data_IF_842562552537
#
_entry.id   IF_842562552537
#
_cell.length_a   1.000
_cell.length_b   1.000
_cell.length_c   1.000
_cell.angle_alpha   90.00
_cell.angle_beta   90.00
_cell.angle_gamma   90.00
#
_symmetry.space_group_name_H-M   'P 1'
#
loop_
_entity.id
_entity.type
_entity.pdbx_description
1 polymer ?
#
# COMPACT_ATOMS: atom_id res chain seq x y z
N UNK A 1 -14.45 10.57 3.46
CA UNK A 1 -13.92 11.32 2.67
C UNK A 1 -12.88 11.85 2.46
N UNK A 2 -12.44 12.93 3.78
CA UNK A 2 -10.95 13.88 3.76
C UNK A 2 -9.74 13.03 3.83
N UNK A 3 -9.44 11.45 4.61
CA UNK A 3 -8.74 10.34 4.61
C UNK A 3 -8.38 9.69 3.39
N UNK A 4 -9.90 9.36 2.49
CA UNK A 4 -9.65 8.54 1.26
C UNK A 4 -9.00 9.40 0.38
N UNK A 5 -9.20 10.56 0.43
CA UNK A 5 -8.88 11.94 -0.45
C UNK A 5 -7.44 12.13 -0.35
N UNK A 6 -6.89 11.83 0.98
CA UNK A 6 -5.50 11.63 0.89
C UNK A 6 -4.86 10.87 0.67
N UNK A 7 -4.97 9.20 0.67
CA UNK A 7 -4.43 8.36 0.11
C UNK A 7 -4.73 8.37 -0.88
N UNK A 8 -5.71 8.97 -1.58
CA UNK A 8 -5.86 8.89 -3.41
C UNK A 8 -4.92 9.96 -4.06
N UNK A 9 -4.68 11.22 -3.12
CA UNK A 9 -3.28 12.06 -3.64
C UNK A 9 -2.17 11.68 -3.35
N UNK A 10 -1.93 10.37 -1.94
CA UNK A 10 -0.81 10.42 -2.05
C UNK A 10 -0.43 11.16 -0.66
N UNK A 11 -0.78 11.95 0.14
CA UNK A 11 -0.47 12.35 1.13
C UNK A 11 -0.40 11.63 2.20
N UNK A 12 -0.04 10.35 3.05
CA UNK A 12 -0.30 9.35 3.59
C UNK A 12 0.14 10.26 4.92
N UNK A 13 0.60 11.03 5.14
CA UNK A 13 1.43 11.58 6.25
C UNK A 13 -0.10 12.39 6.65
N UNK A 14 -0.27 13.12 5.95
CA UNK A 14 -1.85 13.77 6.24
C UNK A 14 -2.98 13.09 6.38
N UNK A 15 -3.09 11.80 5.74
CA UNK A 15 -3.97 10.66 6.40
C UNK A 15 -4.30 10.17 7.62
N UNK A 16 -2.32 10.38 8.10
CA UNK A 16 -2.41 9.78 9.28
C UNK A 16 -2.71 10.56 10.29
N UNK A 17 -2.60 12.14 9.83
CA UNK A 17 -2.45 13.13 10.68
C UNK A 17 -4.75 12.78 11.11
N UNK A 18 -4.95 13.15 9.76
CA UNK A 18 -6.56 12.83 10.31
C UNK A 18 -7.20 12.09 11.44
N UNK A 19 -6.32 10.82 10.40
CA UNK A 19 -7.02 9.61 11.61
C UNK A 19 -6.89 9.77 13.08
N UNK A 20 -5.32 9.92 13.54
CA UNK A 20 -5.11 10.45 14.80
C UNK A 20 -5.88 11.15 15.50
N UNK A 21 -6.34 12.60 14.29
CA UNK A 21 -6.77 13.58 15.52
C UNK A 21 -8.49 13.02 15.74
N UNK A 22 -9.08 12.14 14.83
CA UNK A 22 -10.47 11.66 14.16
C UNK A 22 -10.46 10.72 15.79
N UNK A 23 -9.54 9.81 15.69
CA UNK A 23 -9.46 8.70 17.10
C UNK A 23 -9.54 9.23 18.51
N UNK A 24 -8.90 10.65 18.59
CA UNK A 24 -8.77 11.64 19.83
C UNK A 24 -9.98 12.63 20.12
N UNK A 25 -10.96 12.59 19.12
CA UNK A 25 -12.27 13.31 19.21
C UNK A 25 -12.81 12.39 20.50
N UNK A 26 -13.27 12.46 21.74
CA UNK A 26 -14.35 11.83 22.36
C UNK A 26 -15.80 11.91 21.99
N UNK A 27 -16.29 11.88 21.52
CA UNK A 27 -17.64 11.76 20.29
C UNK A 27 -17.86 11.01 19.35
N UNK A 28 -16.48 10.39 18.85
CA UNK A 28 -16.36 9.36 18.07
C UNK A 28 -15.65 8.47 18.12
N UNK A 29 -15.29 8.33 19.69
CA UNK A 29 -14.89 6.68 20.01
C UNK A 29 -15.57 5.52 20.25
N UNK A 30 -16.55 6.25 20.33
CA UNK A 30 -18.33 4.54 19.62
C UNK A 30 -18.21 4.57 18.63
N UNK A 31 -17.67 5.04 17.61
CA UNK A 31 -17.85 4.90 16.07
C UNK A 31 -16.25 5.11 16.00
N UNK A 32 -14.88 4.53 16.65
CA UNK A 32 -13.83 4.42 16.81
C UNK A 32 -13.02 3.49 15.53
N UNK A 33 -13.96 2.44 14.86
CA UNK A 33 -13.58 1.76 13.99
C UNK A 33 -13.35 2.37 12.38
N UNK A 34 -14.12 3.64 12.06
CA UNK A 34 -14.00 4.36 11.25
C UNK A 34 -12.82 5.59 11.26
N UNK A 35 -12.52 5.90 12.68
CA UNK A 35 -10.93 6.90 12.29
C UNK A 35 -9.47 5.58 12.28
N UNK A 36 -9.90 4.85 13.25
CA UNK A 36 -9.11 3.46 13.11
C UNK A 36 -8.73 3.04 11.67
N UNK A 37 -9.85 2.26 11.15
CA UNK A 37 -9.67 2.12 9.51
C UNK A 37 -8.96 3.01 8.47
N UNK A 38 -8.76 4.20 8.59
CA UNK A 38 -7.72 5.09 7.48
C UNK A 38 -6.83 5.13 8.18
N UNK A 39 -6.60 5.26 9.50
CA UNK A 39 -4.92 5.04 10.00
C UNK A 39 -4.74 3.85 9.60
N UNK A 40 -4.81 2.51 9.59
CA UNK A 40 -4.26 1.05 9.44
C UNK A 40 -4.20 1.26 7.98
N UNK A 41 -5.09 1.69 7.10
CA UNK A 41 -4.50 1.89 5.43
C UNK A 41 -3.03 2.95 4.88
N UNK A 42 -3.22 4.23 5.83
CA UNK A 42 -1.80 4.35 5.80
C UNK A 42 -0.98 3.90 6.25
N UNK A 43 -0.59 3.59 7.37
CA UNK A 43 0.29 3.12 8.02
C UNK A 43 1.05 1.46 7.48
N UNK A 44 0.26 0.98 6.57
CA UNK A 44 0.07 0.02 5.80
C UNK A 44 0.84 0.16 4.65
N UNK A 45 0.44 1.37 3.64
CA UNK A 45 1.08 1.77 2.70
C UNK A 45 2.45 2.60 2.78
N UNK A 46 2.47 3.11 3.86
CA UNK A 46 4.21 3.56 4.88
C UNK A 46 4.68 2.82 4.79
N UNK A 47 4.37 1.40 5.42
CA UNK A 47 5.08 0.60 6.04
C UNK A 47 5.42 0.37 7.89
N UNK A 48 4.46 1.43 8.55
CA UNK A 48 4.63 0.89 10.02
C UNK A 48 4.09 -0.42 10.00
N UNK A 49 4.51 -1.33 9.96
CA UNK A 49 3.85 -2.47 9.84
C UNK A 49 3.43 -3.00 12.17
N UNK A 50 4.30 -2.44 12.62
CA UNK A 50 4.01 -2.50 14.41
C UNK A 50 2.47 -1.75 15.03
N UNK A 51 2.74 -0.17 14.04
CA UNK A 51 1.18 0.54 14.22
C UNK A 51 -0.24 -0.52 13.70
N UNK A 52 -0.17 -0.86 12.78
CA UNK A 52 -0.53 -1.81 11.91
C UNK A 52 -1.31 -2.88 12.45
N UNK A 53 -0.66 -3.62 13.29
CA UNK A 53 -0.17 -5.21 14.06
C UNK A 53 -1.30 -4.22 16.06
N UNK A 54 -0.89 -3.11 16.22
CA UNK A 54 -1.58 -2.51 17.58
C UNK A 54 -2.59 -2.21 17.29
N UNK A 55 -2.86 -1.51 15.98
CA UNK A 55 -4.56 -1.09 15.91
C UNK A 55 -5.41 -1.83 14.92
N UNK A 56 -5.02 -3.38 14.68
CA UNK A 56 -5.78 -4.18 14.34
C UNK A 56 -6.41 -5.10 15.01
N UNK A 57 -5.40 -5.59 16.41
CA UNK A 57 -6.14 -6.18 17.18
C UNK A 57 -6.91 -5.47 17.80
N UNK A 58 -7.19 -4.17 18.16
CA UNK A 58 -8.01 -3.46 18.55
C UNK A 58 -9.35 -3.00 17.83
N UNK A 59 -9.26 -3.06 16.76
CA UNK A 59 -10.04 -3.69 15.62
C UNK A 59 -10.93 -4.66 15.83
N UNK A 60 -10.20 -5.57 15.49
CA UNK A 60 -10.71 -7.25 15.44
C UNK A 60 -11.61 -7.35 16.96
N UNK A 61 -10.97 -7.11 17.84
CA UNK A 61 -11.54 -7.02 19.62
C UNK A 61 -13.42 -6.23 19.83
N UNK A 62 -12.77 -5.14 18.83
CA UNK A 62 -14.31 -4.30 18.87
C UNK A 62 -15.42 -5.12 17.98
N UNK A 63 -14.94 -4.92 16.51
CA UNK A 63 -15.95 -5.81 15.62
C UNK A 63 -16.34 -7.39 15.84
N UNK A 64 -15.62 -7.98 17.16
CA UNK A 64 -15.87 -9.37 17.05
C UNK A 64 -16.98 -9.17 18.99
N UNK A 65 -16.72 -8.11 19.42
CA UNK A 65 -17.85 -7.64 20.31
C UNK A 65 -19.02 -6.72 19.96
N UNK A 66 -18.85 -6.73 18.78
CA UNK A 66 -19.69 -6.19 18.30
C UNK A 66 -20.86 -7.20 17.59
N UNK A 67 -20.47 -8.25 17.49
CA UNK A 67 -21.31 -9.63 17.07
C UNK A 67 -20.86 -9.98 15.55
N UNK A 68 -19.67 -9.36 15.46
CA UNK A 68 -19.18 -9.51 13.25
C UNK A 68 -20.25 -9.07 12.62
N UNK A 69 -20.36 -7.57 12.86
CA UNK A 69 -21.57 -6.96 12.03
C UNK A 69 -20.96 -7.14 10.34
N UNK A 70 -21.84 -7.08 9.29
CA UNK A 70 -21.50 -6.87 8.09
C UNK A 70 -21.53 -5.28 7.58
N UNK A 71 -19.80 -4.91 7.59
CA UNK A 71 -19.53 -3.38 6.92
C UNK A 71 -18.68 -3.41 5.97
N UNK A 72 -18.91 -3.57 4.76
CA UNK A 72 -18.25 -3.81 3.45
C UNK A 72 -17.25 -2.27 3.71
N UNK A 73 -17.60 -0.93 4.00
CA UNK A 73 -16.66 0.02 4.05
C UNK A 73 -15.06 -0.29 4.67
N UNK A 74 -15.27 -1.16 5.75
CA UNK A 74 -13.98 -1.87 6.28
C UNK A 74 -12.80 -2.31 5.51
N UNK A 75 -13.41 -2.94 4.27
CA UNK A 75 -12.91 -4.17 3.57
C UNK A 75 -11.19 -3.64 3.13
N UNK A 76 -11.22 -2.13 2.56
CA UNK A 76 -9.83 -1.94 2.35
C UNK A 76 -8.58 -1.73 3.70
N UNK A 77 -9.47 -1.46 4.87
CA UNK A 77 -8.37 -1.20 6.06
C UNK A 77 -8.01 -2.94 6.42
N UNK A 78 -8.86 -3.81 6.28
CA UNK A 78 -8.54 -5.08 6.60
C UNK A 78 -7.76 -5.69 5.62
N UNK A 79 -8.07 -5.35 4.43
CA UNK A 79 -7.29 -5.97 3.12
C UNK A 79 -5.47 -5.59 3.28
N UNK A 80 -5.65 -4.18 3.74
CA UNK A 80 -4.16 -3.11 4.18
C UNK A 80 -3.50 -4.54 5.32
N UNK A 81 -4.24 -4.74 6.35
CA UNK A 81 -3.68 -5.67 7.18
C UNK A 81 -3.37 -6.98 6.73
N UNK A 82 -4.21 -7.64 6.23
CA UNK A 82 -3.73 -8.62 5.36
C UNK A 82 -2.38 -8.67 4.60
N UNK A 83 -1.81 -7.57 4.06
CA UNK A 83 -0.94 -7.74 3.11
C UNK A 83 0.27 -6.72 3.88
N UNK A 84 0.25 -5.91 5.03
CA UNK A 84 1.16 -6.32 5.76
C UNK A 84 1.49 -7.67 6.74
N UNK A 85 0.98 -8.60 6.85
CA UNK A 85 1.40 -10.12 6.90
C UNK A 85 1.73 -10.43 6.18
N UNK A 86 1.53 -10.56 5.05
CA UNK A 86 2.34 -11.20 3.97
C UNK A 86 3.57 -10.31 3.60
N UNK A 87 3.88 -8.89 3.81
CA UNK A 87 4.99 -8.51 3.74
C UNK A 87 5.94 -8.98 4.97
N UNK A 88 5.46 -9.62 5.96
CA UNK A 88 6.02 -10.34 7.39
C UNK A 88 6.60 -12.04 7.00
N UNK A 89 5.61 -12.02 5.67
CA UNK A 89 6.11 -13.45 5.55
C UNK A 89 4.94 -14.64 7.01
N UNK A 90 4.22 -13.54 6.97
CA UNK A 90 3.16 -14.47 8.13
C UNK A 90 1.74 -15.21 6.90
N UNK A 91 2.18 -15.90 6.72
CA UNK A 91 0.80 -16.18 5.48
C UNK A 91 -0.39 -17.32 5.85
N UNK A 92 -0.49 -17.56 7.48
CA UNK A 92 -1.38 -18.03 8.23
C UNK A 92 -1.92 -16.51 8.97
N UNK A 93 -1.92 -15.72 9.19
CA UNK A 93 -1.99 -14.34 9.64
C UNK A 93 -3.04 -14.22 8.18
N UNK A 94 -2.17 -13.53 7.39
CA UNK A 94 -2.66 -13.34 6.02
C UNK A 94 -4.00 -13.60 5.55
N UNK A 95 -3.87 -14.96 5.80
CA UNK A 95 -5.31 -15.92 5.13
C UNK A 95 -6.18 -15.77 6.49
N UNK A 96 -5.92 -15.48 7.80
CA UNK A 96 -7.21 -15.17 8.59
C UNK A 96 -7.87 -13.58 8.16
N UNK A 97 -6.64 -12.61 7.64
CA UNK A 97 -6.87 -11.57 7.90
C UNK A 97 -8.13 -11.53 6.41
N UNK A 98 -7.65 -12.41 5.48
CA UNK A 98 -8.65 -12.25 4.05
C UNK A 98 -10.07 -13.19 4.61
N UNK A 99 -9.99 -13.74 5.35
CA UNK A 99 -11.13 -14.53 6.14
C UNK A 99 -12.16 -12.93 6.65
N UNK A 100 -11.70 -12.59 7.74
CA UNK A 100 -12.45 -11.17 7.89
C UNK A 100 -12.60 -10.19 6.78
N UNK A 101 -11.87 -9.89 5.37
CA UNK A 101 -12.75 -9.10 4.53
C UNK A 101 -14.06 -10.10 4.21
N UNK A 102 -13.48 -11.42 3.81
CA UNK A 102 -14.67 -12.15 3.32
C UNK A 102 -15.94 -11.97 4.02
N UNK A 103 -15.63 -11.98 5.63
CA UNK A 103 -17.05 -11.67 6.46
C UNK A 103 -17.80 -10.31 6.89
N UNK A 104 -16.84 -9.46 6.12
CA UNK A 104 -17.62 -7.90 6.15
C UNK A 104 -18.37 -8.03 4.68
N UNK A 105 -18.40 -9.27 4.04
CA UNK A 105 -19.72 -9.10 3.27
C UNK A 105 -19.22 -7.88 1.70
N UNK A 106 -17.80 -7.23 1.59
CA UNK A 106 -17.57 -6.67 0.24
C UNK A 106 -17.56 -7.53 -0.85
N UNK A 107 -18.06 -6.62 -1.66
CA UNK A 107 -18.20 -6.98 -3.24
C UNK A 107 -16.64 -7.88 -3.74
N UNK A 108 -16.37 -8.45 -4.55
CA UNK A 108 -15.24 -8.27 -5.06
C UNK A 108 -15.62 -7.16 -6.65
N UNK A 109 -16.53 -6.42 -6.96
CA UNK A 109 -16.51 -5.22 -7.91
C UNK A 109 -15.60 -3.66 -6.92
N UNK A 110 -16.70 -4.01 -5.00
CA UNK A 110 -16.27 -3.02 -4.61
C UNK A 110 -14.58 -3.13 -4.62
N UNK A 111 -14.06 -3.74 -3.69
CA UNK A 111 -12.51 -4.50 -3.36
C UNK A 111 -11.54 -4.68 -4.37
N UNK A 112 -12.20 -4.37 -5.85
CA UNK A 112 -11.02 -4.74 -7.26
C UNK A 112 -10.06 -3.56 -7.01
N UNK A 113 -10.40 -2.13 -6.88
CA UNK A 113 -9.39 -1.01 -6.99
C UNK A 113 -7.90 -1.70 -5.42
N UNK A 114 -8.51 -1.56 -4.50
CA UNK A 114 -7.52 -1.42 -3.01
C UNK A 114 -6.77 -3.02 -3.24
N UNK A 115 -7.31 -4.04 -3.76
CA UNK A 115 -7.04 -5.30 -4.21
C UNK A 115 -5.58 -5.74 -4.91
N UNK A 116 -6.13 -5.20 -5.83
CA UNK A 116 -4.90 -4.98 -7.36
C UNK A 116 -3.68 -4.18 -6.64
N UNK A 117 -3.54 -2.94 -6.15
CA UNK A 117 -2.94 -2.10 -5.12
C UNK A 117 -1.78 -3.00 -4.02
N UNK A 118 -2.46 -3.35 -3.28
CA UNK A 118 -1.98 -4.32 -2.20
C UNK A 118 -1.44 -5.88 -2.60
N UNK A 119 -2.31 -6.07 -3.63
CA UNK A 119 -1.54 -8.00 -4.28
C UNK A 119 -0.06 -7.57 -5.02
N UNK A 120 -0.35 -6.37 -5.58
CA UNK A 120 0.70 -5.85 -6.56
C UNK A 120 1.99 -5.51 -5.81
N UNK A 121 2.07 -4.64 -4.62
CA UNK A 121 2.76 -4.37 -3.52
C UNK A 121 3.41 -5.52 -3.04
N UNK A 122 2.48 -6.60 -2.56
CA UNK A 122 2.98 -7.72 -2.06
C UNK A 122 3.76 -9.05 -2.86
N UNK A 123 3.39 -8.95 -4.20
CA UNK A 123 4.14 -9.61 -5.27
C UNK A 123 5.67 -9.07 -5.38
N UNK A 124 5.02 -8.15 -6.13
CA UNK A 124 6.70 -6.86 -5.99
C UNK A 124 7.86 -7.10 -4.74
N UNK A 125 6.93 -7.44 -3.35
CA UNK A 125 7.90 -7.51 -2.61
C UNK A 125 8.76 -9.29 -2.42
N UNK A 126 8.01 -10.01 -2.97
CA UNK A 126 8.27 -11.36 -2.73
C UNK A 126 9.25 -11.69 -4.04
N UNK A 127 9.44 -10.38 -4.56
CA UNK A 127 10.19 -10.98 -6.28
C UNK A 127 9.35 -11.46 -7.28
N UNK A 128 7.92 -11.71 -7.25
CA UNK A 128 6.69 -11.77 -8.36
C UNK A 128 6.52 -10.92 -9.34
N UNK A 129 7.91 -10.40 -10.04
CA UNK A 129 7.22 -9.40 -10.66
C UNK A 129 6.29 -9.80 -12.04
N UNK A 130 6.86 -11.21 -12.38
CA UNK A 130 5.77 -11.28 -13.76
C UNK A 130 4.18 -11.62 -13.50
N UNK A 131 3.93 -12.50 -12.13
CA UNK A 131 2.52 -12.20 -11.50
C UNK A 131 1.90 -10.59 -11.14
N UNK A 132 2.83 -9.67 -10.72
CA UNK A 132 2.37 -8.33 -10.87
C UNK A 132 2.17 -7.88 -11.81
N UNK A 133 2.36 -8.20 -13.11
CA UNK A 133 2.03 -7.43 -14.13
C UNK A 133 0.78 -8.00 -14.53
N UNK A 134 0.21 -9.97 -14.80
CA UNK A 134 -0.80 -10.27 -14.68
C UNK A 134 -2.09 -9.72 -13.64
N UNK A 135 -1.55 -9.42 -12.74
CA UNK A 135 -2.68 -8.86 -11.60
C UNK A 135 -2.83 -7.32 -11.81
N UNK A 136 -2.11 -6.89 -12.94
CA UNK A 136 -2.09 -5.21 -13.27
C UNK A 136 -2.78 -5.71 -14.56
N UNK A 137 -3.06 -6.40 -15.30
CA UNK A 137 -3.40 -6.59 -16.59
C UNK A 137 -4.52 -5.96 -17.15
N UNK A 138 -5.50 -6.12 -15.99
CA UNK A 138 -7.00 -5.76 -16.54
C UNK A 138 -7.31 -4.30 -16.60
N UNK A 139 -8.33 -3.89 -17.57
CA UNK A 139 -8.66 -2.60 -17.39
C UNK A 139 -9.88 -2.41 -16.27
N UNK A 140 -9.61 -1.95 -15.16
CA UNK A 140 -10.52 -1.49 -14.22
C UNK A 140 -11.26 -0.60 -14.38
N UNK A 141 -12.46 -0.61 -14.16
CA UNK A 141 -13.24 0.46 -14.36
C UNK A 141 -13.22 1.93 -13.72
N UNK A 142 -12.96 2.82 -13.78
CA UNK A 142 -12.41 4.35 -13.29
C UNK A 142 -13.20 4.40 -12.82
N UNK A 143 -14.50 4.56 -12.09
CA UNK A 143 -15.53 4.41 -11.23
C UNK A 143 -15.37 3.79 -10.15
N UNK A 144 -14.28 2.58 -10.34
CA UNK A 144 -14.45 1.34 -9.40
C UNK A 144 -12.88 1.56 -8.93
N UNK A 145 -11.96 2.34 -9.53
CA UNK A 145 -11.14 2.59 -9.11
C UNK A 145 -10.37 3.99 -8.78
N UNK A 146 -11.39 4.96 -8.85
CA UNK A 146 -10.78 6.42 -8.60
C UNK A 146 -10.32 7.29 -7.70
N UNK A 147 -9.93 6.10 -6.57
CA UNK A 147 -9.18 6.25 -5.57
C UNK A 147 -7.40 5.76 -5.50
N UNK A 148 -7.65 4.86 -6.44
CA UNK A 148 -6.46 3.97 -6.20
C UNK A 148 -5.78 3.84 -7.75
N UNK A 149 -6.47 4.76 -8.60
CA UNK A 149 -5.73 4.95 -10.02
C UNK A 149 -4.45 5.02 -9.94
N UNK A 150 -3.86 6.34 -9.14
CA UNK A 150 -2.64 6.55 -9.80
C UNK A 150 -2.23 5.40 -9.34
N UNK A 151 -1.97 4.81 -7.96
CA UNK A 151 -1.40 3.70 -7.03
C UNK A 151 -0.65 2.81 -8.45
N UNK A 152 -2.12 2.34 -9.07
CA UNK A 152 -2.42 1.02 -9.86
C UNK A 152 -2.05 1.13 -10.85
N UNK A 153 -1.81 2.35 -11.73
CA UNK A 153 -0.86 2.73 -13.02
C UNK A 153 0.28 2.76 -12.07
N UNK A 154 1.03 3.35 -11.47
CA UNK A 154 2.65 3.37 -11.14
C UNK A 154 3.21 2.21 -10.93
N UNK A 155 2.11 1.32 -9.90
CA UNK A 155 2.64 0.02 -9.78
C UNK A 155 2.71 -0.79 -10.95
N UNK A 156 1.53 -0.77 -11.72
CA UNK A 156 1.91 -1.19 -13.10
C UNK A 156 2.88 -1.27 -13.79
N UNK A 157 3.53 -0.06 -14.08
CA UNK A 157 4.52 0.84 -14.66
C UNK A 157 5.86 -0.20 -14.19
N UNK A 158 5.91 -0.09 -12.22
CA UNK A 158 6.99 -0.45 -11.86
C UNK A 158 6.99 -2.19 -12.13
N UNK A 159 6.23 -2.83 -11.91
CA UNK A 159 6.27 -4.64 -12.21
C UNK A 159 6.45 -4.83 -13.79
N UNK A 160 6.08 -3.98 -14.68
CA UNK A 160 6.51 -3.95 -16.54
C UNK A 160 7.84 -3.66 -16.21
N UNK A 161 8.46 -2.63 -15.33
CA UNK A 161 10.05 -2.41 -15.56
C UNK A 161 11.13 -3.54 -14.91
N UNK A 162 10.16 -4.48 -14.25
CA UNK A 162 11.08 -5.33 -13.37
C UNK A 162 11.21 -6.78 -14.30
N UNK A 163 10.12 -6.73 -15.05
CA UNK A 163 10.05 -8.02 -16.43
C UNK A 163 10.66 -7.34 -17.75
N UNK A 164 11.12 -6.18 -17.87
CA UNK A 164 11.43 -5.32 -18.95
C UNK A 164 11.00 -4.74 -20.47
N UNK A 165 9.33 -4.81 -19.74
CA UNK A 165 8.57 -4.26 -20.37
C UNK A 165 8.27 -3.11 -20.12
N UNK A 166 8.33 -1.37 -19.32
CA UNK A 166 7.46 -0.55 -19.15
C UNK A 166 7.81 0.71 -19.61
N UNK A 167 8.27 0.80 -20.97
CA UNK A 167 8.54 2.45 -21.51
C UNK A 167 6.88 2.69 -21.77
N UNK A 168 5.94 1.79 -22.69
CA UNK A 168 4.97 2.06 -22.80
C UNK A 168 3.81 2.28 -21.36
N UNK A 169 4.12 1.42 -20.51
CA UNK A 169 3.62 1.17 -19.38
C UNK A 169 3.98 2.90 -18.32
N UNK A 170 5.18 3.69 -18.58
CA UNK A 170 5.70 4.49 -17.82
C UNK A 170 5.37 5.95 -18.58
N UNK A 171 4.93 6.05 -19.55
CA UNK A 171 4.43 7.02 -20.50
C UNK A 171 2.54 7.17 -20.46
N UNK A 172 2.07 6.14 -20.37
CA UNK A 172 0.58 6.14 -19.80
C UNK A 172 0.27 6.94 -18.88
N UNK A 173 0.74 6.44 -17.99
CA UNK A 173 0.70 6.63 -16.18
C UNK A 173 1.27 7.97 -16.24
N UNK A 174 2.17 8.66 -16.67
CA UNK A 174 3.00 10.20 -16.74
C UNK A 174 1.57 11.37 -16.20
N UNK A 175 1.06 11.48 -17.04
CA UNK A 175 -0.29 13.02 -16.63
C UNK A 175 -1.21 12.42 -15.61
N UNK A 176 -1.43 11.13 -15.58
CA UNK A 176 -2.13 10.85 -14.62
C UNK A 176 -1.46 10.56 -12.90
N UNK A 177 -0.71 10.87 -12.76
CA UNK A 177 0.18 10.17 -11.10
C UNK A 177 0.99 11.75 -11.36
N UNK A 178 0.80 12.59 -11.82
CA UNK A 178 1.41 13.98 -11.63
C UNK A 178 1.14 14.60 -10.56
N UNK A 179 -0.52 14.85 -10.32
CA UNK A 179 -0.85 15.33 -8.90
C UNK A 179 -0.59 14.17 -7.83
N UNK A 180 0.06 13.16 -7.67
CA UNK A 180 0.45 12.13 -6.37
C UNK A 180 1.48 11.80 -6.14
N UNK A 181 2.53 12.81 -5.46
CA UNK A 181 3.62 12.61 -4.87
C UNK A 181 4.40 11.03 -4.82
N UNK A 182 3.47 10.13 -4.35
CA UNK A 182 4.04 9.06 -4.18
C UNK A 182 3.72 7.99 -5.10
N UNK A 183 2.89 8.05 -6.19
CA UNK A 183 2.56 7.78 -7.56
C UNK A 183 3.54 7.86 -8.77
N UNK A 184 3.72 9.20 -8.43
CA UNK A 184 5.02 9.93 -8.93
C UNK A 184 6.61 9.33 -8.63
N UNK A 185 6.73 8.93 -7.41
CA UNK A 185 7.88 8.24 -6.86
C UNK A 185 8.32 7.17 -7.58
N UNK A 186 6.49 6.30 -7.40
CA UNK A 186 6.56 4.89 -7.74
C UNK A 186 7.49 5.11 -9.73
N UNK A 187 6.79 5.85 -10.22
CA UNK A 187 6.46 5.73 -11.66
C UNK A 187 8.51 6.33 -11.99
N UNK A 188 8.78 6.88 -10.98
CA UNK A 188 10.09 7.30 -11.58
C UNK A 188 11.30 6.36 -10.71
N UNK A 189 10.86 5.74 -9.95
CA UNK A 189 11.60 4.41 -9.98
C UNK A 189 11.45 3.31 -10.87
N UNK A 190 10.40 2.88 -11.55
CA UNK A 190 9.90 2.56 -12.83
C UNK A 190 10.70 2.91 -13.42
N UNK A 191 11.01 4.15 -13.85
CA UNK A 191 11.49 4.91 -15.33
C UNK A 191 13.51 4.17 -15.16
N UNK A 192 13.67 4.50 -13.46
CA UNK A 192 15.16 4.50 -12.97
C UNK A 192 15.41 3.47 -13.05
N UNK A 193 14.59 2.05 -13.18
CA UNK A 193 14.97 0.63 -13.47
C UNK A 193 15.12 0.16 -14.99
N UNK A 194 14.45 0.85 -15.64
CA UNK A 194 14.64 0.43 -17.26
C UNK A 194 15.89 0.93 -18.01
N UNK A 195 16.24 2.46 -17.06
CA UNK A 195 17.24 2.92 -17.35
C UNK A 195 18.58 2.62 -17.06
N UNK A 196 18.87 1.88 -15.98
CA UNK A 196 19.75 1.46 -14.94
C UNK A 196 20.24 2.12 -14.12
N UNK A 197 19.50 3.53 -13.87
CA UNK A 197 20.07 4.91 -13.25
C UNK A 197 19.94 4.86 -11.75
N UNK A 198 20.70 4.55 -11.20
CA UNK A 198 21.61 4.46 -9.96
C UNK A 198 20.99 5.60 -9.19
N UNK A 199 21.66 6.96 -9.63
CA UNK A 199 21.29 7.71 -9.25
C UNK A 199 20.03 8.44 -8.76
N UNK A 200 19.14 8.18 -9.79
CA UNK A 200 17.72 8.63 -10.03
C UNK A 200 17.18 7.71 -9.05
N UNK A 201 17.33 6.29 -8.77
CA UNK A 201 17.01 5.58 -7.84
C UNK A 201 17.32 5.93 -6.53
N UNK A 202 18.64 6.59 -6.00
CA UNK A 202 18.51 7.14 -4.80
C UNK A 202 17.81 8.43 -4.54
N UNK A 203 17.36 9.14 -5.38
CA UNK A 203 16.72 10.31 -5.50
C UNK A 203 15.02 9.92 -4.82
N UNK A 204 14.81 9.02 -6.26
CA UNK A 204 13.46 7.94 -5.33
C UNK A 204 13.23 7.55 -3.68
N UNK A 205 14.51 6.73 -3.31
CA UNK A 205 14.26 6.49 -2.17
C UNK A 205 14.29 7.50 -1.49
N UNK A 206 15.10 8.77 -1.48
CA UNK A 206 15.05 10.07 -0.64
C UNK A 206 13.92 10.57 -1.05
N UNK A 207 12.86 10.68 -2.16
CA UNK A 207 11.79 11.21 -2.08
C UNK A 207 10.59 10.36 -0.83
N UNK A 208 10.64 8.89 -1.16
CA UNK A 208 10.23 7.87 -0.05
C UNK A 208 10.05 8.14 1.30
N UNK A 209 11.42 8.27 1.58
CA UNK A 209 11.54 9.15 3.04
C UNK A 209 11.00 10.01 3.51
N UNK A 210 11.14 11.49 2.60
CA UNK A 210 10.51 12.50 2.95
C UNK A 210 9.08 12.47 3.07
N UNK A 211 8.48 11.52 2.20
CA UNK A 211 6.91 11.05 2.15
C UNK A 211 6.56 10.18 3.36
N UNK A 212 7.60 10.25 4.47
CA UNK A 212 6.80 9.13 5.23
C UNK A 212 6.98 7.66 4.96
N UNK A 213 7.67 7.59 4.26
CA UNK A 213 6.95 5.88 3.75
C UNK A 213 8.66 4.73 3.65
N UNK A 214 8.64 5.03 4.81
CA UNK A 214 9.93 3.81 4.88
C UNK A 214 10.24 2.82 4.34
N UNK A 215 8.74 1.86 3.91
CA UNK A 215 8.96 0.41 3.71
C UNK A 215 9.66 0.75 2.04
N UNK A 216 9.24 1.91 1.51
CA UNK A 216 9.66 2.32 0.17
C UNK A 216 10.54 2.34 -0.60
N UNK A 217 11.47 3.50 0.54
CA UNK A 217 12.83 3.46 0.81
C UNK A 217 13.42 2.41 0.99
N UNK A 218 13.31 1.56 1.55
CA UNK A 218 14.17 0.47 1.89
C UNK A 218 14.16 -0.65 0.91
N UNK A 219 12.63 -0.46 -0.51
CA UNK A 219 12.75 -1.47 -1.44
C UNK A 219 13.23 -0.79 -2.15
N UNK A 220 13.42 0.48 -2.06
CA UNK A 220 14.21 1.04 -3.43
C UNK A 220 15.40 1.01 -3.17
N UNK A 221 16.36 0.87 -1.79
CA UNK A 221 17.63 0.50 -1.56
C UNK A 221 17.90 -0.70 -2.06
N UNK A 222 16.99 -1.66 -1.37
CA UNK A 222 17.10 -3.01 -2.21
C UNK A 222 17.18 -3.37 -3.36
N UNK A 223 16.46 -2.54 -4.15
CA UNK A 223 16.55 -2.74 -6.18
C UNK A 223 17.98 -2.61 -6.62
N UNK A 224 18.60 -1.32 -6.08
CA UNK A 224 19.97 -1.04 -6.19
C UNK A 224 20.75 -1.69 -6.36
N UNK A 225 20.87 -2.84 -5.05
CA UNK A 225 22.01 -3.92 -5.01
C UNK A 225 22.78 -3.27 -4.15
N UNK A 226 23.96 -4.47 -4.04
CA UNK A 226 25.35 -3.85 -3.36
C UNK A 226 25.69 -3.83 -1.89
N UNK A 227 25.88 -2.44 -1.81
CA UNK A 227 26.09 -1.84 -0.15
C UNK A 227 24.85 -1.34 0.38
N UNK A 228 23.75 -1.01 -0.68
CA UNK A 228 22.42 -0.81 -0.73
C UNK A 228 21.63 -1.61 -0.06
N UNK A 229 21.34 -2.55 -1.36
CA UNK A 229 20.47 -3.20 -0.81
C UNK A 229 21.19 -4.44 0.63
N UNK A 230 21.88 -4.25 1.22
CA UNK A 230 22.22 -4.63 2.53
C UNK A 230 21.49 -3.65 3.34
N UNK A 231 21.61 -2.27 3.59
CA UNK A 231 21.12 -1.33 4.35
C UNK A 231 19.47 -1.27 4.07
N UNK A 232 18.87 -1.87 2.62
CA UNK A 232 18.10 -1.84 2.64
C UNK A 232 17.10 -2.63 3.36
N UNK A 233 17.74 -4.06 3.21
CA UNK A 233 17.28 -5.04 3.93
C UNK A 233 17.14 -5.06 5.33
N UNK A 234 18.47 -4.54 5.86
CA UNK A 234 18.51 -4.08 7.24
C UNK A 234 17.37 -2.93 8.05
N UNK A 235 16.75 -2.68 6.95
CA UNK A 235 15.80 -1.75 7.16
C UNK A 235 14.61 -2.09 7.06
N UNK A 236 14.14 -3.09 6.28
CA UNK A 236 13.21 -3.97 5.93
C UNK A 236 12.88 -4.62 7.57
N UNK A 237 14.02 -5.22 8.06
CA UNK A 237 14.00 -6.38 9.32
C UNK A 237 13.56 -5.08 10.52
N UNK A 238 14.57 -3.65 10.45
CA UNK A 238 13.95 -3.06 11.57
C UNK A 238 12.31 -2.49 11.63
N UNK A 239 11.81 -2.75 10.29
CA UNK A 239 10.09 -2.53 9.88
C UNK A 239 9.29 -3.32 10.43
N UNK A 240 10.26 -4.74 10.72
CA UNK A 240 9.54 -5.89 11.12
C UNK A 240 9.10 -6.85 9.67
N UNK A 241 9.78 -6.40 8.50
CA UNK A 241 9.09 -6.69 7.29
C UNK A 241 10.28 -8.37 7.25
N UNK A 242 9.69 -8.96 6.26
CA UNK A 242 10.49 -9.48 5.16
C UNK A 242 11.59 -8.84 3.96
N UNK A 243 12.82 -9.75 3.87
CA UNK A 243 13.67 -9.19 2.69
C UNK A 243 14.43 -10.17 1.82
#
# INVERSE_FOLDING_TARGET
EAGEMCVGVGDLAGARRWGEQLRDLPLLAERGDFATSRLLVADALAGHADAVLTGSGRFLDAWERAGRPHAPDLGSSVAAVAMVHGLRGDDPARARWLGVVDDLGVTARDSAGYRAVFDTILLLHQGRAGEAVERTAADLDEQVIWVWRDWYLALRAEAAALTGDARAHVAAARDTVAGNPLATAFLDRAEALVDGDETRMLTVATAFRTAGCPYQEARTLTLIGGAHAAAGRRAMTGLGLAS
#
